data_IF_616397388616
#
_entry.id   IF_616397388616
#
_cell.length_a   1.000
_cell.length_b   1.000
_cell.length_c   1.000
_cell.angle_alpha   90.00
_cell.angle_beta   90.00
_cell.angle_gamma   90.00
#
_symmetry.space_group_name_H-M   'P 1'
#
loop_
_entity.id
_entity.type
_entity.pdbx_description
1 polymer ?
#
# COMPACT_ATOMS: atom_id res chain seq x y z
N UNK A 1 -33.62 -3.19 -0.62
CA UNK A 1 -32.51 -3.49 -0.25
C UNK A 1 -31.43 -2.79 0.68
N UNK A 2 -30.91 -3.17 1.69
CA UNK A 2 -30.09 -1.97 2.62
C UNK A 2 -29.02 -2.20 2.02
N UNK A 3 -27.79 -0.98 1.87
CA UNK A 3 -26.31 -1.40 1.75
C UNK A 3 -25.48 -0.27 2.93
N UNK A 4 -24.75 -1.12 3.08
CA UNK A 4 -23.86 -0.39 4.70
C UNK A 4 -22.84 0.19 3.78
N UNK A 5 -21.79 1.35 4.47
CA UNK A 5 -21.02 2.05 3.75
C UNK A 5 -19.87 1.60 2.86
N UNK A 6 -19.62 0.27 3.38
CA UNK A 6 -18.36 -0.42 2.53
C UNK A 6 -19.11 -0.34 1.15
N UNK A 7 -20.15 -1.33 1.27
CA UNK A 7 -20.87 -1.18 0.04
C UNK A 7 -21.11 -0.05 -0.76
N UNK A 8 -21.69 1.01 -0.48
CA UNK A 8 -21.98 2.29 -0.71
C UNK A 8 -20.37 2.92 -1.61
N UNK A 9 -19.34 2.74 -1.26
CA UNK A 9 -18.58 3.35 -1.72
C UNK A 9 -17.66 2.32 -2.18
N UNK A 10 -17.98 1.07 -2.64
CA UNK A 10 -17.65 -0.04 -3.46
C UNK A 10 -18.70 0.38 -5.01
N UNK A 11 -20.24 0.69 -4.56
CA UNK A 11 -20.60 0.65 -5.88
C UNK A 11 -20.49 2.20 -6.52
N UNK A 12 -19.77 2.96 -5.69
CA UNK A 12 -19.56 4.62 -6.27
C UNK A 12 -18.11 4.32 -7.19
N UNK A 13 -17.00 3.62 -6.96
CA UNK A 13 -16.22 3.04 -7.56
C UNK A 13 -16.33 2.19 -8.66
N UNK A 14 -17.26 1.06 -8.51
CA UNK A 14 -17.75 0.23 -9.60
C UNK A 14 -18.26 1.71 -10.82
N UNK A 15 -19.01 2.63 -10.46
CA UNK A 15 -19.27 3.44 -11.26
C UNK A 15 -18.62 4.24 -11.74
N UNK A 16 -17.09 4.36 -11.96
CA UNK A 16 -15.71 5.32 -12.18
C UNK A 16 -16.29 6.31 -11.44
N UNK A 17 -16.21 6.41 -10.18
CA UNK A 17 -15.97 7.94 -9.25
C UNK A 17 -14.76 7.76 -9.14
N UNK A 18 -14.46 9.06 -8.86
CA UNK A 18 -13.02 8.80 -8.52
C UNK A 18 -12.77 9.58 -7.36
N UNK A 19 -11.29 9.24 -6.72
CA UNK A 19 -11.48 9.25 -5.26
C UNK A 19 -11.76 10.31 -4.43
N UNK A 20 -11.84 11.63 -5.47
CA UNK A 20 -11.98 12.71 -4.58
C UNK A 20 -13.67 13.19 -4.26
N UNK A 21 -14.46 12.66 -5.39
CA UNK A 21 -15.88 12.60 -5.61
C UNK A 21 -16.22 11.17 -4.26
N UNK A 22 -15.67 9.67 -4.06
CA UNK A 22 -15.83 8.71 -3.19
C UNK A 22 -15.27 9.34 -1.97
N UNK A 23 -14.74 10.72 -1.51
CA UNK A 23 -14.40 10.92 0.01
C UNK A 23 -15.72 12.00 0.12
N UNK A 24 -16.05 12.78 -1.42
CA UNK A 24 -17.05 14.00 -0.99
C UNK A 24 -18.47 12.98 -0.56
N UNK A 25 -18.73 11.82 -1.15
CA UNK A 25 -19.97 11.29 -0.65
C UNK A 25 -19.58 10.55 0.96
N UNK A 26 -18.48 10.22 1.33
CA UNK A 26 -17.75 9.28 2.63
C UNK A 26 -18.52 10.58 3.43
N UNK A 27 -17.41 11.88 3.25
CA UNK A 27 -17.51 13.25 4.00
C UNK A 27 -18.88 13.48 4.08
N UNK A 28 -19.96 13.48 3.61
CA UNK A 28 -21.37 13.56 3.39
C UNK A 28 -21.76 12.66 4.67
N UNK A 29 -21.51 10.89 4.41
CA UNK A 29 -21.94 9.96 5.40
C UNK A 29 -22.01 10.80 6.87
N UNK A 30 -20.27 10.81 7.21
CA UNK A 30 -19.77 11.40 8.50
C UNK A 30 -20.68 12.42 8.79
N UNK A 31 -20.88 13.58 7.90
CA UNK A 31 -21.66 14.53 8.53
C UNK A 31 -23.24 14.45 9.18
N UNK A 32 -23.78 13.56 8.31
CA UNK A 32 -25.10 13.21 8.94
C UNK A 32 -25.01 11.83 10.12
N UNK A 33 -24.06 11.74 10.33
CA UNK A 33 -24.38 10.80 11.37
C UNK A 33 -24.21 9.01 10.49
N UNK A 34 -24.02 9.00 9.16
CA UNK A 34 -24.80 7.64 8.64
C UNK A 34 -24.06 6.41 8.61
N UNK A 35 -22.26 6.56 8.76
CA UNK A 35 -21.56 5.75 8.68
C UNK A 35 -21.65 4.51 9.10
N UNK A 36 -22.47 3.95 10.14
CA UNK A 36 -22.87 2.70 10.64
C UNK A 36 -23.85 2.00 10.53
N UNK A 37 -24.55 2.81 9.62
CA UNK A 37 -26.66 2.86 9.30
C UNK A 37 -26.72 2.19 8.06
N UNK A 38 -27.14 1.01 7.82
CA UNK A 38 -27.72 0.38 6.37
C UNK A 38 -28.34 1.11 5.88
N UNK A 39 -28.42 1.81 4.86
CA UNK A 39 -29.55 2.80 4.08
C UNK A 39 -30.05 2.14 3.17
N UNK A 40 -31.13 2.29 2.69
CA UNK A 40 -32.08 1.88 1.55
C UNK A 40 -31.25 2.25 0.05
N UNK A 41 -31.20 1.65 -0.43
CA UNK A 41 -30.81 2.53 -2.19
C UNK A 41 -31.56 3.83 -2.48
N UNK A 42 -33.18 4.26 -2.04
CA UNK A 42 -33.55 5.27 -2.05
C UNK A 42 -32.72 6.38 -1.36
N UNK A 43 -32.40 6.07 0.01
CA UNK A 43 -31.82 6.68 1.18
C UNK A 43 -30.55 7.22 0.18
N UNK A 44 -29.74 6.47 -0.23
CA UNK A 44 -28.59 6.74 -1.06
C UNK A 44 -28.30 7.45 -2.15
N UNK A 45 -29.32 7.25 -2.77
CA UNK A 45 -29.90 8.53 -3.94
C UNK A 45 -29.69 9.44 -3.76
N UNK A 46 -30.61 9.66 -2.24
CA UNK A 46 -30.58 11.39 -2.11
C UNK A 46 -29.37 11.76 -1.23
N UNK A 47 -28.48 11.13 -0.81
CA UNK A 47 -27.28 11.40 -0.35
C UNK A 47 -26.59 11.82 -1.68
N UNK A 48 -26.23 10.88 -2.62
CA UNK A 48 -25.76 11.33 -3.66
C UNK A 48 -26.26 12.56 -4.35
N UNK A 49 -27.83 12.72 -4.80
CA UNK A 49 -28.62 14.19 -5.04
C UNK A 49 -28.03 15.03 -4.40
N UNK A 50 -27.90 15.40 -3.13
CA UNK A 50 -27.56 16.43 -2.72
C UNK A 50 -25.61 16.96 -2.55
N UNK A 51 -25.12 16.06 -3.25
CA UNK A 51 -23.24 16.56 -3.77
C UNK A 51 -23.94 17.30 -5.19
N UNK A 52 -23.10 18.35 -4.83
CA UNK A 52 -22.73 19.50 -5.65
C UNK A 52 -21.62 19.32 -6.49
N UNK A 53 -21.34 18.54 -7.64
CA UNK A 53 -20.26 18.44 -8.65
C UNK A 53 -20.62 19.51 -9.86
N UNK A 54 -19.53 19.96 -10.14
CA UNK A 54 -19.33 20.41 -11.29
C UNK A 54 -19.61 19.64 -12.49
N UNK A 55 -19.31 17.88 -12.59
CA UNK A 55 -20.02 17.26 -13.58
C UNK A 55 -20.64 16.15 -12.89
N UNK A 56 -21.60 15.88 -12.80
CA UNK A 56 -22.56 14.72 -11.98
C UNK A 56 -21.93 13.40 -12.15
N UNK A 57 -21.56 12.80 -11.84
CA UNK A 57 -21.08 11.26 -12.18
C UNK A 57 -21.79 10.47 -12.03
N UNK A 58 -21.66 9.10 -12.87
CA UNK A 58 -23.05 8.59 -12.98
C UNK A 58 -23.68 7.98 -11.21
N UNK A 59 -25.01 7.70 -10.87
CA UNK A 59 -25.59 7.45 -10.02
C UNK A 59 -25.31 6.13 -9.81
N UNK A 60 -25.34 5.30 -9.26
CA UNK A 60 -24.92 4.21 -8.94
C UNK A 60 -25.96 3.17 -8.08
N UNK A 61 -26.76 3.80 -7.54
CA UNK A 61 -27.47 3.69 -6.58
C UNK A 61 -29.21 2.98 -7.12
N UNK A 62 -29.21 3.59 -8.81
CA UNK A 62 -30.29 3.07 -9.84
C UNK A 62 -30.09 1.37 -9.69
N UNK A 63 -31.56 1.16 -9.33
CA UNK A 63 -32.07 -0.95 -9.57
C UNK A 63 -32.15 -0.77 -10.92
N UNK A 64 -30.84 -1.11 -11.50
CA UNK A 64 -30.61 -2.11 -12.89
C UNK A 64 -29.37 -2.01 -13.17
N UNK A 65 -27.92 -1.21 -12.82
CA UNK A 65 -26.71 -0.71 -13.41
C UNK A 65 -25.53 -2.04 -12.66
N UNK A 66 -25.99 -2.66 -11.76
CA UNK A 66 -25.38 -3.59 -11.37
C UNK A 66 -25.73 -4.94 -10.94
N UNK A 67 -24.27 -6.15 -11.03
CA UNK A 67 -24.63 -7.22 -10.81
C UNK A 67 -24.49 -7.15 -8.76
N UNK A 68 -25.32 -6.73 -7.77
CA UNK A 68 -24.97 -7.05 -6.89
C UNK A 68 -24.44 -8.36 -5.69
N UNK A 69 -24.74 -9.10 -6.25
CA UNK A 69 -24.00 -10.55 -6.11
C UNK A 69 -22.62 -10.91 -6.17
N UNK A 70 -21.96 -9.90 -7.30
CA UNK A 70 -20.50 -9.68 -7.70
C UNK A 70 -20.33 -8.58 -7.06
N UNK A 71 -20.44 -7.52 -6.72
CA UNK A 71 -20.07 -6.56 -5.52
C UNK A 71 -20.51 -7.06 -4.07
N UNK A 72 -20.94 -7.84 -3.80
CA UNK A 72 -21.19 -8.49 -2.08
C UNK A 72 -19.55 -9.37 -2.10
N UNK A 73 -19.19 -10.09 -2.82
CA UNK A 73 -18.36 -10.96 -3.12
C UNK A 73 -16.56 -10.01 -3.11
N UNK A 74 -17.20 -8.49 -3.88
CA UNK A 74 -15.85 -7.83 -3.90
C UNK A 74 -15.62 -7.05 -2.46
N UNK A 75 -17.07 -6.65 -1.74
CA UNK A 75 -17.13 -5.81 -0.51
C UNK A 75 -16.23 -7.10 0.78
N UNK A 76 -16.67 -8.42 0.18
CA UNK A 76 -16.13 -9.20 0.90
C UNK A 76 -14.37 -9.97 0.81
N UNK A 77 -13.76 -9.29 -0.37
CA UNK A 77 -12.29 -9.42 -0.82
C UNK A 77 -11.96 -7.83 -0.82
N UNK A 78 -12.64 -6.80 0.64
CA UNK A 78 -11.71 -5.62 0.30
C UNK A 78 -12.09 -5.26 1.49
N UNK A 79 -10.76 -4.23 2.34
CA UNK A 79 -10.67 -3.90 3.40
C UNK A 79 -10.75 -2.38 3.12
N UNK A 80 -12.16 -1.87 4.23
CA UNK A 80 -12.94 -0.38 4.44
C UNK A 80 -12.43 0.27 5.43
N UNK A 81 -11.81 1.73 5.42
CA UNK A 81 -11.55 2.94 5.96
C UNK A 81 -11.51 2.39 7.75
N UNK A 82 -13.34 1.78 7.98
CA UNK A 82 -13.76 1.90 9.25
C UNK A 82 -13.56 0.43 9.93
N UNK A 83 -12.82 -0.52 8.97
CA UNK A 83 -12.32 -1.86 9.19
C UNK A 83 -11.92 -1.91 10.34
N UNK A 84 -11.87 -3.09 11.28
CA UNK A 84 -10.57 -2.80 12.59
C UNK A 84 -9.51 -2.98 12.17
N UNK A 85 -8.82 -4.04 10.88
CA UNK A 85 -8.05 -4.51 10.63
C UNK A 85 -7.64 -3.89 9.29
N UNK A 86 -8.31 -2.79 9.33
CA UNK A 86 -7.45 -1.23 8.12
C UNK A 86 -6.41 -0.96 9.06
N UNK A 87 -5.54 -0.80 8.19
CA UNK A 87 -3.85 -0.13 8.67
C UNK A 87 -4.30 1.42 8.73
N UNK A 88 -4.42 1.91 10.68
CA UNK A 88 -4.29 2.58 11.45
C UNK A 88 -3.57 3.68 10.66
N UNK A 89 -2.13 3.04 10.15
CA UNK A 89 -1.33 3.84 9.39
C UNK A 89 -1.52 4.46 8.22
N UNK A 90 -2.26 4.29 7.45
CA UNK A 90 -2.97 4.54 6.33
C UNK A 90 -4.31 5.88 6.33
N UNK A 91 -4.64 5.72 7.63
CA UNK A 91 -5.96 6.83 8.17
C UNK A 91 -4.96 8.15 8.32
N UNK A 92 -3.53 8.27 8.44
CA UNK A 92 -3.27 9.23 8.61
C UNK A 92 -2.45 9.84 7.34
N UNK A 93 -2.49 9.39 6.21
CA UNK A 93 -2.09 9.68 4.87
C UNK A 93 -2.92 10.89 4.33
N UNK A 94 -2.17 11.80 3.66
CA UNK A 94 -2.49 13.08 3.58
C UNK A 94 -4.53 12.85 2.87
N UNK A 95 -3.76 11.61 1.93
CA UNK A 95 -5.32 11.00 1.11
C UNK A 95 -5.31 9.40 1.15
N UNK A 96 -6.05 8.91 2.59
CA UNK A 96 -6.33 7.91 3.07
C UNK A 96 -7.30 6.99 1.84
N UNK A 97 -6.66 5.72 1.67
CA UNK A 97 -8.03 4.97 0.67
C UNK A 97 -8.76 4.86 1.60
N UNK A 98 -10.00 4.98 0.93
CA UNK A 98 -11.52 4.56 1.42
C UNK A 98 -11.47 3.12 1.44
N UNK A 99 -11.35 2.04 0.17
CA UNK A 99 -11.67 1.25 0.44
C UNK A 99 -10.18 0.22 -0.33
N UNK A 100 -9.58 -0.97 0.28
CA UNK A 100 -8.56 -1.47 -0.59
C UNK A 100 -8.84 -3.05 -0.32
N UNK A 101 -8.96 -3.40 -2.12
CA UNK A 101 -8.69 -5.26 -2.34
C UNK A 101 -7.82 -5.52 -2.02
N UNK A 102 -7.99 -6.97 -1.07
CA UNK A 102 -7.01 -7.56 -0.59
C UNK A 102 -6.95 -9.41 -1.14
N UNK A 103 -5.88 -9.73 -1.38
CA UNK A 103 -5.82 -11.30 -1.87
C UNK A 103 -5.01 -12.10 -1.13
N UNK A 104 -5.15 -12.95 -0.38
CA UNK A 104 -3.89 -13.82 0.78
C UNK A 104 -4.32 -13.61 2.33
N UNK A 105 -3.37 -13.84 2.97
CA UNK A 105 -3.49 -13.66 4.38
C UNK A 105 -3.26 -12.29 4.80
N UNK A 106 -4.56 -11.66 5.05
CA UNK A 106 -5.10 -10.06 6.06
C UNK A 106 -4.70 -10.41 7.44
N UNK A 107 -3.88 -11.21 7.92
CA UNK A 107 -3.15 -10.88 9.25
C UNK A 107 -1.74 -10.54 9.29
N UNK A 108 -1.38 -10.32 7.58
CA UNK A 108 0.15 -10.26 7.95
C UNK A 108 -0.21 -8.19 8.10
N UNK A 109 -1.30 -7.99 8.01
CA UNK A 109 -1.53 -6.46 8.35
C UNK A 109 -1.47 -5.79 9.97
N UNK A 110 -1.51 -7.12 10.71
CA UNK A 110 -1.41 -6.92 12.18
C UNK A 110 0.22 -7.30 12.49
N UNK A 111 1.38 -7.48 12.13
CA UNK A 111 2.71 -7.85 11.85
C UNK A 111 3.40 -6.42 12.05
N UNK A 112 4.78 -6.53 12.43
CA UNK A 112 5.72 -5.25 12.76
C UNK A 112 5.79 -5.77 10.99
N UNK A 113 5.42 -4.41 9.98
CA UNK A 113 5.66 -3.98 8.93
C UNK A 113 6.91 -2.78 8.46
N UNK A 114 8.03 -3.51 7.74
CA UNK A 114 8.96 -2.50 6.86
C UNK A 114 8.51 -2.01 5.32
N UNK A 115 8.25 -1.08 5.00
CA UNK A 115 8.55 -0.90 3.55
C UNK A 115 10.11 -0.92 3.01
N UNK A 116 9.84 -1.93 1.22
CA UNK A 116 12.24 -1.48 0.88
C UNK A 116 11.02 -1.13 -0.29
N UNK A 117 11.97 0.03 -1.11
CA UNK A 117 12.24 0.40 -2.33
C UNK A 117 13.01 0.50 -2.56
N UNK A 118 13.10 0.96 -4.12
CA UNK A 118 14.16 1.27 -4.23
C UNK A 118 14.10 0.96 -6.61
N UNK A 119 15.64 1.18 -6.84
CA UNK A 119 15.77 1.08 -7.98
C UNK A 119 15.39 -0.23 -9.24
N UNK A 120 14.85 0.09 -9.67
CA UNK A 120 14.14 -1.20 -11.19
C UNK A 120 15.39 -2.08 -11.94
N UNK A 121 16.86 -1.32 -11.55
CA UNK A 121 18.07 -1.85 -12.24
C UNK A 121 19.09 -1.83 -11.50
N UNK A 122 19.09 -3.08 -10.26
CA UNK A 122 19.79 -3.08 -9.30
C UNK A 122 21.10 -3.43 -9.71
N UNK A 123 21.71 -2.53 -8.75
CA UNK A 123 23.95 -2.64 -9.27
C UNK A 123 24.17 -4.01 -8.50
N UNK A 124 25.33 -4.67 -9.06
CA UNK A 124 26.24 -5.82 -7.69
C UNK A 124 25.90 -5.37 -6.80
N UNK A 125 26.24 -4.34 -6.28
CA UNK A 125 26.46 -4.12 -4.57
C UNK A 125 25.28 -4.15 -4.11
N UNK A 126 23.97 -3.59 -4.43
CA UNK A 126 22.78 -4.12 -3.88
C UNK A 126 22.11 -5.16 -4.22
N UNK A 127 22.37 -6.18 -5.23
CA UNK A 127 22.24 -7.35 -5.33
C UNK A 127 23.08 -8.40 -3.86
N UNK A 128 24.37 -7.69 -3.82
CA UNK A 128 25.13 -8.97 -2.59
C UNK A 128 24.43 -8.36 -1.20
N UNK A 129 24.34 -6.70 -0.87
CA UNK A 129 23.74 -6.19 0.31
C UNK A 129 21.83 -6.93 0.47
N UNK A 130 20.53 -6.25 -0.65
CA UNK A 130 19.52 -6.25 -0.19
C UNK A 130 19.54 -7.66 0.07
N UNK A 131 19.76 -8.66 -0.27
CA UNK A 131 19.53 -10.45 0.45
C UNK A 131 19.97 -10.25 1.92
N UNK A 132 20.93 -9.95 2.06
CA UNK A 132 21.47 -9.65 3.87
C UNK A 132 21.03 -8.90 5.03
N UNK A 133 19.89 -7.50 4.15
CA UNK A 133 19.31 -6.51 4.81
C UNK A 133 18.16 -7.46 4.68
N UNK A 134 17.55 -7.81 3.87
CA UNK A 134 15.99 -8.95 3.85
C UNK A 134 15.88 -9.89 5.11
N UNK A 135 16.99 -10.44 5.10
CA UNK A 135 17.52 -11.94 6.19
C UNK A 135 17.26 -11.13 7.23
N UNK A 136 18.22 -10.44 7.60
CA UNK A 136 17.90 -9.98 8.84
C UNK A 136 16.67 -9.17 9.60
N UNK A 137 15.61 -8.56 8.50
CA UNK A 137 14.73 -8.07 8.46
C UNK A 137 14.11 -9.15 9.11
N UNK A 138 13.40 -10.15 8.36
CA UNK A 138 12.58 -11.39 8.32
C UNK A 138 12.60 -12.07 10.01
N UNK A 139 14.02 -12.30 10.13
CA UNK A 139 14.89 -12.87 11.28
C UNK A 139 14.45 -12.08 12.62
N UNK A 140 14.22 -10.58 12.33
CA UNK A 140 14.05 -9.82 13.52
C UNK A 140 11.86 -9.78 13.61
N UNK A 141 11.61 -10.26 13.00
CA UNK A 141 9.93 -10.74 12.65
C UNK A 141 9.18 -9.35 12.45
N UNK A 142 10.02 -8.94 11.23
CA UNK A 142 9.86 -8.15 10.63
C UNK A 142 8.90 -8.23 9.37
N UNK A 143 7.90 -7.86 8.65
CA UNK A 143 7.45 -8.54 7.69
C UNK A 143 7.88 -7.53 6.23
N UNK A 144 8.21 -7.63 5.04
CA UNK A 144 8.21 -6.65 3.99
C UNK A 144 6.92 -5.85 3.28
N UNK A 145 7.10 -4.90 3.10
CA UNK A 145 6.29 -4.49 1.87
C UNK A 145 7.02 -3.78 1.12
N UNK A 146 6.31 -4.11 -0.02
CA UNK A 146 6.66 -3.69 -1.88
C UNK A 146 5.83 -3.30 -2.82
N UNK A 147 6.18 -3.31 -3.88
CA UNK A 147 5.16 -2.51 -5.18
C UNK A 147 5.56 -3.23 -5.75
N UNK A 148 6.22 -4.78 -5.85
CA UNK A 148 5.95 -5.37 -7.00
C UNK A 148 6.59 -5.53 -8.47
N UNK A 149 7.42 -4.07 -8.52
CA UNK A 149 8.04 -3.52 -10.08
C UNK A 149 9.31 -4.30 -10.14
N UNK A 150 10.05 -4.71 -11.06
CA UNK A 150 11.50 -5.20 -11.24
C UNK A 150 12.38 -4.53 -10.45
N UNK A 151 13.58 -5.12 -9.92
CA UNK A 151 14.45 -4.60 -9.43
C UNK A 151 14.56 -5.00 -7.94
N UNK A 152 14.80 -3.46 -6.70
CA UNK A 152 14.65 -4.00 -5.24
C UNK A 152 12.96 -4.62 -5.24
N UNK A 153 12.29 -4.33 -5.89
CA UNK A 153 10.81 -4.77 -5.13
C UNK A 153 10.53 -6.33 -5.40
N UNK A 154 10.98 -6.96 -6.74
CA UNK A 154 10.96 -7.90 -6.84
C UNK A 154 12.55 -8.52 -5.83
N UNK A 155 13.34 -8.32 -6.01
CA UNK A 155 14.21 -8.95 -5.04
C UNK A 155 13.28 -9.16 -3.59
N UNK A 156 13.01 -8.04 -3.18
CA UNK A 156 12.46 -8.37 -1.70
C UNK A 156 11.05 -9.04 -1.67
N UNK A 157 10.07 -8.80 -2.52
CA UNK A 157 9.53 -9.89 -2.46
C UNK A 157 10.14 -11.82 -2.52
N UNK A 158 11.24 -12.41 -3.72
CA UNK A 158 11.26 -13.23 -3.68
C UNK A 158 12.09 -13.74 -2.46
N UNK A 159 13.01 -13.05 -1.96
CA UNK A 159 13.47 -13.73 -0.88
C UNK A 159 12.74 -13.90 0.76
N UNK A 160 11.47 -12.84 0.78
CA UNK A 160 10.65 -13.33 1.79
C UNK A 160 9.38 -14.24 1.20
N UNK A 161 9.42 -14.57 0.11
CA UNK A 161 8.47 -15.72 -0.03
C UNK A 161 9.57 -17.02 0.21
N UNK A 162 11.06 -17.25 -0.35
CA UNK A 162 11.61 -18.36 0.15
C UNK A 162 11.64 -18.91 1.79
N UNK A 163 12.12 -17.35 2.29
CA UNK A 163 12.04 -17.66 4.22
C UNK A 163 10.39 -18.00 4.37
N UNK A 164 9.03 -18.27 3.97
CA UNK A 164 8.25 -18.68 4.59
C UNK A 164 6.91 -18.31 3.91
N UNK A 165 5.79 -18.58 4.19
CA UNK A 165 4.69 -17.73 3.96
C UNK A 165 4.49 -16.87 4.94
N UNK A 166 3.74 -15.90 4.98
CA UNK A 166 3.51 -14.89 5.52
C UNK A 166 4.81 -13.54 5.88
N UNK A 167 5.51 -13.95 4.68
CA UNK A 167 6.36 -12.93 5.05
C UNK A 167 6.66 -11.23 4.92
N UNK A 168 5.53 -10.98 3.59
CA UNK A 168 5.36 -9.91 2.63
C UNK A 168 4.05 -9.58 2.23
N UNK A 169 4.40 -8.89 1.69
CA UNK A 169 2.87 -7.99 1.46
C UNK A 169 3.26 -6.80 -0.03
N UNK A 170 2.52 -7.44 -0.93
CA UNK A 170 2.86 -6.34 -1.89
C UNK A 170 1.39 -5.63 -2.89
N UNK A 171 1.89 -4.33 -2.59
CA UNK A 171 0.37 -3.00 -3.19
C UNK A 171 0.55 -3.00 -4.31
N UNK A 172 -0.28 -3.07 -5.47
CA UNK A 172 -0.03 -2.98 -6.63
C UNK A 172 -0.48 -2.27 -7.26
N UNK A 173 -0.19 -1.40 -8.51
CA UNK A 173 -0.87 -0.41 -9.01
C UNK A 173 -1.76 -0.70 -10.31
N UNK A 174 -2.64 -1.96 -9.79
CA UNK A 174 -3.42 -2.46 -11.07
C UNK A 174 -4.72 -3.06 -10.30
N UNK A 175 -5.41 -3.68 -11.21
CA UNK A 175 -6.64 -5.16 -10.42
C UNK A 175 -5.64 -5.97 -10.17
N UNK A 176 -6.11 -7.32 -9.53
CA UNK A 176 -5.73 -8.22 -9.59
C UNK A 176 -5.54 -9.20 -11.06
N UNK A 177 -7.12 -9.03 -11.73
CA UNK A 177 -7.22 -9.97 -12.82
C UNK A 177 -5.91 -9.49 -14.14
N UNK A 178 -5.41 -8.30 -13.59
CA UNK A 178 -4.04 -7.65 -14.57
C UNK A 178 -2.52 -7.66 -13.86
N UNK A 179 -1.57 -8.03 -14.85
CA UNK A 179 -0.48 -8.59 -14.42
C UNK A 179 0.57 -7.24 -14.81
N UNK A 180 1.45 -7.08 -13.97
CA UNK A 180 2.23 -6.16 -14.03
C UNK A 180 3.73 -5.68 -13.31
N UNK A 181 5.25 -6.24 -13.81
CA UNK A 181 4.91 -6.65 -14.86
C UNK A 181 4.83 -7.39 -15.64
N UNK A 182 4.64 -7.53 -16.79
CA UNK A 182 4.35 -8.68 -17.32
C UNK A 182 4.42 -10.64 -17.26
N UNK A 183 5.69 -10.20 -17.01
CA UNK A 183 6.50 -11.40 -16.83
C UNK A 183 6.36 -12.18 -15.07
N UNK A 184 5.45 -11.41 -14.44
CA UNK A 184 5.28 -11.25 -12.94
C UNK A 184 4.02 -12.28 -12.73
N UNK A 185 3.91 -13.02 -13.43
CA UNK A 185 2.09 -13.43 -13.77
C UNK A 185 2.37 -14.86 -12.21
N UNK A 186 3.40 -15.44 -12.41
CA UNK A 186 3.38 -16.52 -11.39
C UNK A 186 3.56 -15.99 -10.45
N UNK A 187 4.34 -15.12 -9.99
CA UNK A 187 5.00 -14.17 -9.21
C UNK A 187 4.16 -13.82 -8.35
N UNK A 188 3.20 -13.02 -8.94
CA UNK A 188 1.39 -12.42 -8.36
C UNK A 188 0.93 -13.43 -7.85
N UNK A 189 0.63 -14.75 -8.70
CA UNK A 189 -0.14 -15.81 -8.24
C UNK A 189 0.43 -16.42 -6.82
N UNK A 190 1.95 -16.33 -6.95
CA UNK A 190 2.30 -17.21 -5.62
C UNK A 190 1.95 -16.39 -4.02
N UNK A 191 2.24 -14.75 -4.47
CA UNK A 191 2.01 -14.14 -3.61
C UNK A 191 0.12 -13.92 -3.10
N UNK A 192 -0.16 -13.71 -3.89
CA UNK A 192 -1.86 -13.93 -3.44
C UNK A 192 -2.37 -15.07 -3.06
N UNK A 193 -1.33 -16.33 -2.53
CA UNK A 193 -1.75 -17.91 -2.61
C UNK A 193 -0.95 -17.81 -1.19
N UNK A 194 0.11 -17.46 -0.79
CA UNK A 194 1.13 -17.45 0.84
C UNK A 194 1.41 -16.60 1.23
N UNK A 195 0.91 -15.33 0.77
CA UNK A 195 1.44 -14.05 1.45
C UNK A 195 0.09 -12.61 1.45
N UNK A 196 -0.02 -12.04 0.79
CA UNK A 196 -0.68 -10.47 0.88
C UNK A 196 -0.12 -10.03 0.13
N UNK A 197 -1.90 -9.98 -0.68
CA UNK A 197 -1.88 -8.64 -2.48
C UNK A 197 -2.77 -7.57 -1.86
N UNK A 198 -2.56 -6.38 -2.23
CA UNK A 198 -3.27 -5.18 -1.67
C UNK A 198 -3.20 -4.37 -3.18
N UNK A 199 -4.47 -3.81 -2.91
CA UNK A 199 -4.63 -2.99 -4.23
C UNK A 199 -6.03 -1.78 -4.38
N UNK A 200 -5.91 -0.90 -4.53
CA UNK A 200 -6.69 -0.08 -4.11
C UNK A 200 -7.39 0.23 -5.77
N UNK A 201 -7.50 -0.48 -6.86
CA UNK A 201 -7.79 -0.29 -7.98
C UNK A 201 -8.72 -1.78 -7.93
N UNK A 202 -10.46 -1.60 -8.77
CA UNK A 202 -10.48 -2.85 -9.51
C UNK A 202 -10.19 -3.87 -9.85
N UNK A 203 -10.81 -5.16 -9.24
CA UNK A 203 -9.98 -6.53 -10.22
C UNK A 203 -9.46 -6.50 -11.43
N UNK A 204 -10.20 -5.98 -12.69
CA UNK A 204 -10.27 -5.99 -13.84
C UNK A 204 -9.62 -4.28 -14.49
N UNK A 205 -9.17 -3.57 -13.05
CA UNK A 205 -9.06 -2.06 -13.48
C UNK A 205 -7.47 -2.36 -14.42
N UNK A 206 -6.71 -1.46 -15.23
CA UNK A 206 -5.73 -1.56 -15.73
C UNK A 206 -4.71 -0.54 -15.70
N UNK A 207 -3.19 -0.98 -15.85
CA UNK A 207 -2.35 0.21 -14.49
C UNK A 207 -2.54 1.08 -15.51
N UNK A 208 -2.43 2.75 -14.97
CA UNK A 208 -2.28 4.37 -15.69
C UNK A 208 -0.89 4.31 -15.13
N UNK A 209 -0.31 5.48 -16.02
CA UNK A 209 0.98 5.60 -15.51
C UNK A 209 0.64 6.57 -13.94
N UNK A 210 -0.32 7.27 -13.60
CA UNK A 210 -0.30 7.99 -12.61
C UNK A 210 -0.38 7.22 -11.58
N UNK A 211 -1.16 5.68 -11.53
CA UNK A 211 -1.95 4.62 -10.57
C UNK A 211 -0.40 4.27 -9.88
N UNK A 212 0.56 4.11 -10.38
CA UNK A 212 2.29 3.66 -9.78
C UNK A 212 2.33 4.76 -8.67
N UNK A 213 2.14 6.16 -9.16
CA UNK A 213 3.00 7.08 -8.33
C UNK A 213 1.93 6.97 -7.49
N UNK A 214 0.57 6.58 -7.45
CA UNK A 214 -1.04 7.42 -6.55
C UNK A 214 -0.69 5.97 -5.43
N UNK A 215 -0.14 4.36 -6.16
CA UNK A 215 0.06 3.73 -5.04
C UNK A 215 1.11 3.53 -4.25
N UNK A 216 2.14 4.36 -4.94
CA UNK A 216 3.80 4.60 -3.72
C UNK A 216 3.37 5.11 -2.45
N UNK A 217 2.10 5.87 -2.44
CA UNK A 217 1.64 6.54 -0.89
C UNK A 217 1.52 5.60 0.13
N UNK A 218 0.91 4.47 -0.64
CA UNK A 218 0.39 3.69 0.22
C UNK A 218 1.34 2.21 0.78
N UNK A 219 2.64 2.36 -0.53
CA UNK A 219 3.71 1.49 0.55
C UNK A 219 4.17 2.47 1.37
N UNK A 220 4.63 3.71 1.27
CA UNK A 220 5.20 4.26 2.28
C UNK A 220 3.96 4.61 3.32
N UNK A 221 3.18 4.51 3.42
CA UNK A 221 2.36 5.10 4.59
C UNK A 221 1.75 3.93 5.52
N UNK A 222 2.30 1.94 4.60
CA UNK A 222 1.54 0.92 5.79
C UNK A 222 2.47 0.81 6.73
N UNK A 223 3.50 1.30 6.62
CA UNK A 223 4.79 0.52 8.03
C UNK A 223 4.65 2.00 8.68
N UNK A 224 5.59 2.45 9.85
CA UNK A 224 6.17 3.17 10.50
C UNK A 224 7.68 3.51 9.78
N UNK A 225 8.34 3.05 9.14
CA UNK A 225 9.50 2.82 8.36
C UNK A 225 9.72 2.31 6.81
N UNK A 226 10.37 3.14 6.17
CA UNK A 226 10.82 2.77 5.14
C UNK A 226 12.20 2.36 4.73
N UNK A 227 12.90 1.42 4.08
CA UNK A 227 14.22 0.88 3.62
C UNK A 227 14.27 1.56 2.54
N UNK A 228 15.35 2.50 1.79
CA UNK A 228 15.75 2.82 0.46
C UNK A 228 16.89 2.72 0.18
N UNK A 229 16.95 1.48 -0.89
CA UNK A 229 17.65 0.91 -1.77
C UNK A 229 18.08 1.22 -3.07
N UNK A 230 19.25 1.88 -2.96
CA UNK A 230 19.74 2.49 -4.55
C UNK A 230 18.96 3.35 -5.08
N UNK A 231 18.33 4.51 -4.90
CA UNK A 231 17.64 5.24 -5.95
C UNK A 231 18.47 6.73 -6.44
N UNK A 232 17.83 6.75 -8.05
CA UNK A 232 18.58 8.02 -8.39
C UNK A 232 17.47 9.20 -8.21
N UNK A 233 18.33 10.24 -8.41
CA UNK A 233 17.98 11.37 -7.85
C UNK A 233 16.56 12.30 -8.90
N UNK A 234 15.50 11.30 -10.10
CA UNK A 234 14.55 11.61 -10.63
C UNK A 234 14.05 9.82 -10.01
N UNK A 235 13.79 9.24 -9.62
CA UNK A 235 13.88 8.17 -9.68
C UNK A 235 12.23 7.81 -8.22
N UNK A 236 11.24 7.25 -9.34
CA UNK A 236 10.13 6.89 -8.49
C UNK A 236 10.43 6.28 -6.76
N UNK A 237 11.48 5.72 -6.12
CA UNK A 237 11.69 5.29 -5.02
C UNK A 237 12.18 6.69 -4.46
N UNK A 238 12.73 7.72 -4.84
CA UNK A 238 12.49 8.97 -4.22
C UNK A 238 11.13 9.29 -4.04
N UNK A 239 10.44 9.68 -4.80
CA UNK A 239 8.74 9.96 -4.60
C UNK A 239 8.35 8.97 -3.06
N UNK A 240 8.31 7.74 -3.39
CA UNK A 240 8.13 6.72 -2.28
C UNK A 240 8.76 7.56 -0.87
N UNK A 241 9.87 8.11 -0.72
CA UNK A 241 10.59 8.01 0.10
C UNK A 241 10.13 9.99 0.35
N UNK A 242 9.64 10.68 -0.30
CA UNK A 242 9.01 11.77 0.19
C UNK A 242 7.79 11.60 0.57
N UNK A 243 6.88 10.55 0.12
CA UNK A 243 5.48 9.81 0.51
C UNK A 243 5.80 9.41 2.21
N UNK A 244 6.46 8.39 2.37
CA UNK A 244 7.18 8.22 3.76
C UNK A 244 7.21 9.39 5.09
N UNK A 245 8.17 10.12 4.16
CA UNK A 245 8.61 11.71 5.12
C UNK A 245 7.32 12.67 5.48
N UNK A 246 6.19 12.86 4.32
CA UNK A 246 4.93 13.43 4.63
C UNK A 246 4.16 12.38 5.48
N UNK A 247 4.05 11.39 5.90
CA UNK A 247 3.57 10.43 7.12
C UNK A 247 4.03 10.41 7.70
N UNK A 248 5.21 11.15 8.39
CA UNK A 248 5.83 10.87 9.30
C UNK A 248 6.14 9.57 9.52
N UNK A 249 7.23 8.88 8.64
CA UNK A 249 7.78 8.19 8.66
C UNK A 249 9.39 7.62 8.63
N UNK A 250 9.79 7.12 9.84
CA UNK A 250 11.44 6.78 9.53
C UNK A 250 12.02 6.56 8.79
N UNK A 251 13.22 7.09 8.21
CA UNK A 251 13.56 7.15 6.81
C UNK A 251 15.05 6.59 6.96
N UNK A 252 14.89 4.98 6.56
CA UNK A 252 16.42 3.75 6.51
C UNK A 252 16.80 3.97 5.03
N UNK A 253 18.00 4.35 5.16
CA UNK A 253 18.68 4.71 3.70
C UNK A 253 20.08 3.44 3.63
N UNK A 254 20.40 2.83 2.45
CA UNK A 254 21.35 1.94 2.13
C UNK A 254 22.33 3.05 1.52
N UNK A 255 23.67 3.58 1.68
CA UNK A 255 24.23 4.67 0.93
C UNK A 255 25.10 3.56 0.15
N UNK A 256 25.38 4.58 -0.80
CA UNK A 256 25.91 4.23 -2.01
C UNK A 256 27.20 5.25 -2.68
N UNK A 257 28.34 4.51 -3.28
CA UNK A 257 29.27 5.51 -3.92
C UNK A 257 29.06 6.59 -4.60
N UNK A 258 29.72 7.59 -4.60
CA UNK A 258 29.47 8.57 -4.84
C UNK A 258 29.26 8.81 -6.36
N UNK A 259 30.31 7.60 -7.15
CA UNK A 259 30.05 8.03 -8.50
C UNK A 259 28.98 6.85 -9.14
N UNK A 260 28.22 6.15 -8.29
CA UNK A 260 26.79 5.60 -8.56
C UNK A 260 25.62 6.46 -9.03
N UNK A 261 25.30 6.61 -9.85
CA UNK A 261 24.21 7.05 -10.19
C UNK A 261 22.79 6.76 -9.53
N UNK A 262 22.96 5.60 -9.34
CA UNK A 262 21.63 4.54 -8.16
C UNK A 262 21.63 4.68 -7.35
N UNK A 263 22.49 5.90 -6.61
CA UNK A 263 23.04 5.79 -5.25
C UNK A 263 23.09 7.35 -5.12
N UNK A 264 23.07 8.57 -6.13
CA UNK A 264 22.86 9.63 -5.86
C UNK A 264 21.33 10.12 -5.00
N UNK A 265 20.29 9.70 -5.14
CA UNK A 265 18.95 9.89 -4.40
C UNK A 265 19.78 9.36 -3.22
N UNK A 266 20.04 8.24 -2.67
CA UNK A 266 19.56 8.15 -1.38
C UNK A 266 21.32 9.29 -0.62
N UNK A 267 22.11 9.23 -0.97
CA UNK A 267 22.79 9.95 -0.46
C UNK A 267 22.46 11.81 -0.38
N UNK A 268 21.38 11.88 -0.78
CA UNK A 268 21.01 13.37 -1.16
C UNK A 268 20.06 13.41 0.47
N UNK A 269 19.18 12.11 0.53
CA UNK A 269 18.42 11.79 1.55
C UNK A 269 19.33 11.61 2.78
N UNK A 270 20.47 11.30 2.91
CA UNK A 270 21.21 11.17 4.60
C UNK A 270 21.49 12.41 4.47
N UNK A 271 21.85 13.04 3.76
CA UNK A 271 22.18 14.67 4.00
C UNK A 271 21.59 15.45 4.44
N UNK A 272 19.87 15.28 4.10
CA UNK A 272 18.50 15.73 4.99
C UNK A 272 18.20 15.16 5.68
N UNK A 273 19.04 14.32 6.18
CA UNK A 273 18.59 13.50 7.76
C UNK A 273 18.33 12.04 7.65
N UNK A 274 18.03 11.46 6.51
CA UNK A 274 17.86 9.88 6.64
C UNK A 274 18.83 9.14 7.10
N UNK A 275 18.04 8.15 8.28
CA UNK A 275 19.25 7.02 8.76
C UNK A 275 20.23 6.52 8.07
N UNK A 276 21.70 6.63 7.90
CA UNK A 276 22.34 5.85 6.75
C UNK A 276 22.39 4.27 7.52
N UNK A 277 22.03 3.20 6.89
CA UNK A 277 22.29 1.88 7.08
C UNK A 277 23.84 1.43 6.61
N UNK A 278 24.94 1.07 7.39
CA UNK A 278 25.82 1.01 7.07
C UNK A 278 26.72 -0.65 7.43
N UNK A 279 25.66 -0.82 8.28
CA UNK A 279 25.77 -2.28 8.70
C UNK A 279 24.48 -3.22 9.11
N UNK A 280 24.54 -4.33 9.29
CA UNK A 280 23.41 -5.03 9.66
C UNK A 280 23.30 -4.57 11.14
N UNK A 281 24.00 -4.34 11.75
CA UNK A 281 23.84 -3.88 13.55
C UNK A 281 23.00 -2.82 13.23
N UNK A 282 23.00 -1.38 12.43
CA UNK A 282 22.64 -0.45 12.71
C UNK A 282 21.18 -0.75 11.93
N UNK A 283 20.78 -1.29 11.32
CA UNK A 283 19.19 -1.90 10.83
C UNK A 283 19.09 -2.72 12.09
N UNK A 284 19.68 -3.54 12.71
CA UNK A 284 18.92 -4.27 13.76
C UNK A 284 18.29 -3.34 14.83
N UNK A 285 19.26 -2.40 15.29
CA UNK A 285 19.26 -1.29 16.82
C UNK A 285 18.22 -0.45 16.01
N UNK A 286 17.47 -0.06 14.76
CA UNK A 286 16.36 1.05 14.36
C UNK A 286 15.37 0.15 14.64
N UNK A 287 15.28 -0.78 14.02
CA UNK A 287 14.11 -2.09 14.29
C UNK A 287 14.18 -2.55 15.23
N UNK A 288 14.64 -2.19 16.72
CA UNK A 288 14.70 -2.39 17.88
C UNK A 288 14.16 -1.08 18.61
N UNK A 289 14.72 0.32 18.06
CA UNK A 289 13.86 1.62 18.44
C UNK A 289 12.76 1.99 17.90
N UNK A 290 12.40 1.26 16.80
CA UNK A 290 11.46 1.71 16.30
C UNK A 290 10.05 0.57 16.13
N UNK A 291 10.30 -0.58 16.86
CA UNK A 291 9.50 -1.53 17.29
C UNK A 291 9.10 -1.46 19.05
N UNK A 292 9.79 -0.55 19.76
CA UNK A 292 9.05 0.02 21.07
C UNK A 292 8.58 0.52 21.09
N UNK A 293 8.37 2.40 19.94
CA UNK A 293 7.88 2.86 20.02
C UNK A 293 6.02 2.54 18.97
N UNK A 294 6.05 2.15 18.05
CA UNK A 294 5.06 1.63 17.29
C UNK A 294 4.45 0.33 17.30
N UNK A 295 5.29 -0.67 17.82
CA UNK A 295 4.94 -1.96 17.92
C UNK A 295 4.51 -2.39 19.79
N UNK A 296 4.48 -1.52 20.63
CA UNK A 296 4.44 -1.93 22.06
C UNK A 296 3.94 -3.24 22.65
N UNK A 297 3.02 -3.85 21.84
CA UNK A 297 2.01 -5.14 22.11
C UNK A 297 3.12 -6.81 21.42
N UNK A 298 4.44 -6.16 21.07
CA UNK A 298 5.53 -7.22 20.33
C UNK A 298 6.90 -6.79 21.43
N UNK A 299 6.92 -8.14 22.26
CA UNK A 299 7.63 -7.68 22.67
C UNK A 299 9.09 -7.75 22.05
N UNK A 300 10.31 -7.02 22.39
CA UNK A 300 12.31 -7.14 22.01
C UNK A 300 12.01 -8.67 22.29
N UNK A 301 12.50 -9.80 21.39
CA UNK A 301 12.82 -11.04 21.70
C UNK A 301 14.31 -10.97 22.01
#
# INVERSE_FOLDING_TARGET
>A
MFINSKFQILCLRKAGWTYHQELAYFKQLIKLNLLEKELSLLEAQEIYASLNFRHKPLNPFIRTKFNYEHLNQLSQQSLFILDEDFPHAWQQLAQPPLLVFFRGYRDLLKQRLISIVGTRSVTNYGKCVLPLLINKILNKNWKIVSGMAQGVDQICHAHAMVYGPMSTIAIIATGFKQVYPKNHEEFQTKLGQKHLLLSEYLPDQKAKRHHFIMRNRLVAGISPVTLVVEAALKSGSLITANYALQANRELLVLPGRMTDQQSAGCNELIKIGAIPIINLQDLSQELDRISTYFYPKFPLV
#
